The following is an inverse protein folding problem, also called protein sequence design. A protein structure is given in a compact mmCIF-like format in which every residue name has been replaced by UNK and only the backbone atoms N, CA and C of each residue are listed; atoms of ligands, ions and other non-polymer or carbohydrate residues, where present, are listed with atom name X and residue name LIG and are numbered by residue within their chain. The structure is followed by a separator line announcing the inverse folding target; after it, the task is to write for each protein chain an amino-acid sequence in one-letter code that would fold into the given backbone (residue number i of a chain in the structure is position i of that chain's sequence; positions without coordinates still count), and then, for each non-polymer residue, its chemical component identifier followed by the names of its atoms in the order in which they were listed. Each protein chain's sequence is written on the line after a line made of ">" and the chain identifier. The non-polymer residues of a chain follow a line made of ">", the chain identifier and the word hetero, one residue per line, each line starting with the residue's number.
data_IF_248285809982
#
_entry.id   IF_248285809982
#
_cell.length_a   1.000
_cell.length_b   1.000
_cell.length_c   1.000
_cell.angle_alpha   90.00
_cell.angle_beta   90.00
_cell.angle_gamma   90.00
#
_symmetry.space_group_name_H-M   'P 1'
#
loop_
_entity.id
_entity.type
_entity.pdbx_description
1 polymer ?
#
# COMPACT_ATOMS: atom_id res chain seq x y z
N UNK A 1 7.29 -15.73 -3.69
CA UNK A 1 7.53 -14.51 -2.58
C UNK A 1 7.08 -13.24 -3.07
N UNK A 2 5.82 -13.53 -2.87
CA UNK A 2 4.89 -12.78 -3.92
C UNK A 2 4.43 -11.18 -2.49
N UNK A 3 4.08 -11.68 -1.39
CA UNK A 3 3.90 -11.11 -0.21
C UNK A 3 4.63 -9.68 0.00
N UNK A 4 5.89 -10.14 0.18
CA UNK A 4 7.62 -9.16 -0.04
C UNK A 4 7.24 -8.30 -0.90
N UNK A 5 7.33 -8.74 -2.13
CA UNK A 5 7.25 -7.86 -3.32
C UNK A 5 6.34 -6.26 -3.22
N UNK A 6 4.83 -7.22 -3.15
CA UNK A 6 3.71 -6.30 -2.87
C UNK A 6 4.07 -4.92 -1.57
N UNK A 7 4.86 -5.97 -0.22
CA UNK A 7 4.61 -4.71 0.81
C UNK A 7 5.86 -3.84 0.41
N UNK A 8 6.95 -3.81 -0.26
CA UNK A 8 8.16 -3.37 -0.75
C UNK A 8 7.60 -2.25 -1.65
N UNK A 9 6.76 -2.87 -2.82
CA UNK A 9 5.71 -1.50 -3.48
C UNK A 9 5.06 -0.56 -2.69
N UNK A 10 4.43 -1.18 -2.04
CA UNK A 10 3.10 -0.23 -0.71
C UNK A 10 4.35 0.77 0.00
N UNK A 11 4.99 0.23 0.70
CA UNK A 11 5.69 1.21 1.37
C UNK A 11 6.70 2.31 0.21
N UNK A 12 7.39 1.78 -0.45
CA UNK A 12 8.02 3.04 -1.39
C UNK A 12 6.78 4.11 -1.81
N UNK A 13 5.12 3.37 -2.09
CA UNK A 13 4.32 4.36 -2.47
C UNK A 13 4.15 5.34 -1.29
N UNK A 14 4.04 4.90 -0.50
CA UNK A 14 4.07 5.56 1.00
C UNK A 14 5.07 6.82 1.02
N UNK A 15 6.37 6.17 1.09
CA UNK A 15 7.54 7.09 1.05
C UNK A 15 7.30 8.21 0.52
N UNK A 16 7.30 7.52 -1.00
CA UNK A 16 7.15 8.90 -2.03
C UNK A 16 5.73 9.91 -1.77
N UNK A 17 4.40 9.14 -1.65
CA UNK A 17 3.40 10.41 -1.04
C UNK A 17 3.65 11.30 -0.11
N UNK A 18 4.53 11.14 1.02
CA UNK A 18 4.92 11.90 2.13
C UNK A 18 5.91 13.09 1.55
N UNK A 19 6.79 12.41 0.68
CA UNK A 19 7.42 13.10 -0.14
C UNK A 19 6.99 14.25 -0.71
N UNK A 20 6.15 14.41 -1.32
CA UNK A 20 5.35 14.65 -2.13
C UNK A 20 3.83 15.87 -1.39
N UNK A 21 4.11 15.52 -0.04
CA UNK A 21 3.13 16.10 0.89
C UNK A 21 1.53 15.83 0.49
N UNK A 22 1.27 14.58 0.03
CA UNK A 22 0.00 14.23 -0.11
C UNK A 22 -0.63 13.95 0.90
N UNK A 23 -0.08 13.16 2.16
CA UNK A 23 -0.53 13.33 3.41
C UNK A 23 0.95 13.21 4.23
N UNK A 24 0.33 13.48 5.95
CA UNK A 24 1.62 13.33 6.70
C UNK A 24 1.65 11.99 7.71
N UNK A 25 2.61 11.67 8.15
CA UNK A 25 3.39 10.88 8.84
C UNK A 25 1.91 11.29 10.65
N UNK A 26 1.07 10.34 10.39
CA UNK A 26 0.08 9.63 11.31
C UNK A 26 -1.19 9.85 10.59
N UNK A 27 -1.14 10.33 9.66
CA UNK A 27 -2.55 10.41 8.39
C UNK A 27 -3.04 8.84 8.24
N UNK A 28 -4.29 8.47 8.36
CA UNK A 28 -4.89 7.10 7.98
C UNK A 28 -4.60 7.24 6.49
N UNK A 29 -4.16 5.90 6.03
CA UNK A 29 -4.27 5.39 4.44
C UNK A 29 -5.06 4.20 4.21
N UNK A 30 -5.72 3.81 2.81
CA UNK A 30 -6.31 2.94 2.23
C UNK A 30 -5.55 2.82 1.26
N UNK A 31 -4.90 1.59 1.58
CA UNK A 31 -4.53 1.00 0.51
C UNK A 31 -5.26 -0.69 0.25
N UNK A 32 -5.38 -0.36 -1.61
CA UNK A 32 -5.93 -1.97 -2.27
C UNK A 32 -4.79 -1.95 -3.08
N UNK A 33 -4.79 -3.51 -2.87
CA UNK A 33 -3.67 -4.82 -3.16
C UNK A 33 -4.82 -5.85 -3.74
N UNK A 34 -4.47 -6.48 -4.57
CA UNK A 34 -4.83 -8.07 -4.96
C UNK A 34 -4.58 -8.59 -3.48
N UNK A 35 -5.20 -9.71 -3.69
CA UNK A 35 -4.83 -11.23 -2.50
C UNK A 35 -4.41 -12.18 -3.24
N UNK A 36 -3.70 -12.17 -4.15
CA UNK A 36 -2.84 -13.34 -4.49
C UNK A 36 -2.76 -12.93 -6.43
N UNK A 37 -1.30 -13.50 -6.38
CA UNK A 37 -0.77 -13.56 -7.71
C UNK A 37 -1.12 -14.62 -8.85
N UNK A 38 -1.77 -13.94 -10.02
CA UNK A 38 -2.36 -14.94 -10.85
C UNK A 38 -3.78 -14.94 -11.09
N UNK A 39 -4.55 -14.55 -10.28
CA UNK A 39 -6.58 -14.83 -10.08
C UNK A 39 -6.57 -13.59 -9.87
N UNK A 40 -6.66 -12.79 -10.30
CA UNK A 40 -6.97 -11.41 -10.04
C UNK A 40 -8.66 -11.24 -9.32
N UNK A 41 -8.98 -10.46 -8.27
CA UNK A 41 -9.59 -9.39 -7.84
C UNK A 41 -9.05 -8.64 -6.62
N UNK A 42 -8.40 -7.44 -6.45
CA UNK A 42 -8.39 -6.55 -6.05
C UNK A 42 -9.51 -6.28 -4.82
N UNK A 43 -9.52 -7.07 -4.21
CA UNK A 43 -10.14 -7.51 -2.62
C UNK A 43 -9.56 -7.09 -1.40
N UNK A 44 -8.20 -6.61 -1.21
CA UNK A 44 -7.96 -6.54 -0.14
C UNK A 44 -7.59 -4.91 0.02
N UNK A 45 -8.72 -4.59 1.25
CA UNK A 45 -8.03 -2.87 1.60
C UNK A 45 -7.83 -3.05 2.48
N UNK A 46 -6.75 -2.26 3.01
CA UNK A 46 -6.49 -2.22 4.51
C UNK A 46 -6.07 -0.76 5.16
N UNK A 47 -6.64 -0.89 6.25
CA UNK A 47 -6.41 0.25 6.93
C UNK A 47 -4.88 0.46 6.92
N UNK A 48 -4.15 1.48 7.22
CA UNK A 48 -2.44 1.78 7.41
C UNK A 48 -2.09 3.16 7.81
N UNK A 49 -2.17 2.86 9.54
CA UNK A 49 -1.15 4.15 10.13
C UNK A 49 -0.35 4.30 10.08
N UNK A 50 0.57 5.59 9.12
CA UNK A 50 1.74 5.55 8.83
C UNK A 50 2.27 5.99 10.19
#
# INVERSE_FOLDING_TARGET
>A
NWAIDVENRVSYAIEEAIKLNIFNKGDTVVVVQGAQAGVGHSNTLRLVKS
#
